data_IF_566746515768
#
_entry.id   IF_566746515768
#
_cell.length_a   1.000
_cell.length_b   1.000
_cell.length_c   1.000
_cell.angle_alpha   90.00
_cell.angle_beta   90.00
_cell.angle_gamma   90.00
#
_symmetry.space_group_name_H-M   'P 1'
#
loop_
_entity.id
_entity.type
_entity.pdbx_description
1 polymer ?
#
# COMPACT_ATOMS: atom_id res chain seq x y z
N UNK A 1 -11.91 -12.92 0.25
CA UNK A 1 -11.09 -12.13 0.34
C UNK A 1 -9.53 -11.89 -0.09
N UNK A 2 -9.03 -10.97 -0.47
CA UNK A 2 -7.31 -10.73 -0.48
C UNK A 2 -6.49 -9.77 -0.05
N UNK A 3 -5.23 -10.19 0.33
CA UNK A 3 -4.39 -9.46 0.74
C UNK A 3 -3.25 -9.37 -0.47
N UNK A 4 -2.35 -7.83 -0.55
CA UNK A 4 -1.05 -7.46 -1.14
C UNK A 4 -0.04 -8.37 -1.08
N UNK A 5 -0.08 -9.31 0.15
CA UNK A 5 0.88 -10.38 -0.15
C UNK A 5 0.32 -11.51 -0.48
N UNK A 6 0.41 -11.66 -2.00
CA UNK A 6 -0.02 -12.32 -3.13
C UNK A 6 -1.15 -13.77 -2.01
N UNK A 7 -1.72 -13.16 -1.32
CA UNK A 7 -2.65 -13.84 -0.74
C UNK A 7 -4.19 -13.70 -1.36
N UNK A 8 -5.45 -14.86 -1.69
CA UNK A 8 -6.75 -14.29 -2.53
C UNK A 8 -7.36 -15.80 -1.44
N UNK A 9 -8.49 -15.45 -1.18
CA UNK A 9 -9.30 -16.82 -1.13
C UNK A 9 -10.99 -16.64 -0.87
N UNK A 10 -11.88 -17.50 -0.48
CA UNK A 10 -13.11 -16.94 -0.10
C UNK A 10 -13.28 -17.87 1.05
N UNK A 11 -14.95 -17.68 1.15
CA UNK A 11 -15.34 -18.60 2.53
C UNK A 11 -15.66 -20.01 2.25
N UNK A 12 -15.02 -20.57 1.52
CA UNK A 12 -14.98 -22.48 1.07
C UNK A 12 -14.16 -22.67 2.00
N UNK A 13 -13.15 -22.45 2.53
CA UNK A 13 -12.09 -22.59 3.95
C UNK A 13 -11.86 -21.55 4.60
N UNK A 14 -11.41 -21.45 5.73
CA UNK A 14 -10.91 -20.33 6.74
C UNK A 14 -9.33 -19.78 6.60
N UNK A 15 -8.81 -20.29 5.50
CA UNK A 15 -7.28 -19.80 4.66
C UNK A 15 -7.02 -19.40 3.50
N UNK A 16 -6.66 -18.90 3.43
CA UNK A 16 -6.04 -18.38 2.11
C UNK A 16 -5.85 -19.63 1.06
N UNK A 17 -6.12 -19.61 -0.37
CA UNK A 17 -5.69 -20.90 -0.94
C UNK A 17 -5.43 -20.00 -2.44
N UNK A 18 -3.85 -20.77 -2.82
CA UNK A 18 -3.76 -20.30 -3.98
C UNK A 18 -3.93 -21.40 -5.19
N UNK A 19 -4.29 -22.18 -5.06
CA UNK A 19 -4.88 -22.97 -6.24
C UNK A 19 -6.14 -22.99 -6.41
N UNK A 20 -6.90 -22.56 -5.74
CA UNK A 20 -8.38 -22.17 -5.61
C UNK A 20 -8.11 -20.79 -6.27
N UNK A 21 -6.97 -20.05 -6.28
CA UNK A 21 -7.11 -18.64 -6.86
C UNK A 21 -6.38 -18.95 -8.39
N UNK A 22 -5.30 -19.98 -8.79
CA UNK A 22 -5.75 -20.31 -10.18
C UNK A 22 -6.69 -20.69 -10.71
N UNK A 23 -7.40 -21.58 -10.11
CA UNK A 23 -8.53 -22.72 -10.99
C UNK A 23 -9.73 -21.07 -11.28
N UNK A 24 -9.98 -19.95 -10.33
CA UNK A 24 -10.88 -19.18 -10.82
C UNK A 24 -10.09 -18.43 -11.44
N UNK A 25 -8.99 -18.09 -11.92
CA UNK A 25 -8.45 -17.39 -13.08
C UNK A 25 -8.40 -18.24 -14.39
N UNK A 26 -8.48 -19.65 -14.19
CA UNK A 26 -8.59 -20.13 -15.35
C UNK A 26 -10.10 -20.15 -15.93
N UNK A 27 -11.33 -20.46 -14.86
CA UNK A 27 -12.24 -20.39 -15.00
C UNK A 27 -12.39 -19.24 -15.74
N UNK A 28 -12.10 -18.08 -15.28
CA UNK A 28 -12.52 -16.70 -16.14
C UNK A 28 -11.87 -16.66 -17.32
N UNK A 29 -10.46 -17.36 -17.71
CA UNK A 29 -9.82 -17.03 -19.11
C UNK A 29 -10.18 -18.18 -20.01
N UNK A 30 -11.54 -18.93 -19.39
CA UNK A 30 -12.41 -20.05 -20.38
C UNK A 30 -13.39 -19.99 -20.54
N UNK A 31 -13.91 -18.46 -19.69
CA UNK A 31 -15.47 -18.12 -19.84
C UNK A 31 -15.08 -16.52 -20.93
N UNK A 32 -14.38 -15.81 -20.51
CA UNK A 32 -13.86 -14.71 -21.56
C UNK A 32 -12.97 -14.85 -23.04
N UNK A 33 -12.72 -16.29 -22.96
CA UNK A 33 -12.03 -16.62 -23.83
C UNK A 33 -11.14 -15.23 -24.20
N UNK A 34 -10.05 -14.36 -23.40
CA UNK A 34 -9.53 -13.19 -24.02
C UNK A 34 -7.75 -13.84 -23.30
N UNK A 35 -6.69 -13.22 -23.54
CA UNK A 35 -5.80 -13.18 -23.08
C UNK A 35 -6.02 -12.53 -21.26
N UNK A 36 -4.83 -12.84 -20.05
CA UNK A 36 -4.81 -11.87 -18.92
C UNK A 36 -4.47 -10.50 -19.12
N UNK A 37 -3.81 -10.08 -20.13
CA UNK A 37 -3.93 -9.16 -20.11
C UNK A 37 -4.80 -7.82 -20.32
N UNK A 38 -5.83 -8.68 -21.66
CA UNK A 38 -6.60 -7.90 -22.06
C UNK A 38 -7.63 -7.88 -20.71
N UNK A 39 -7.80 -8.93 -20.31
CA UNK A 39 -8.67 -8.88 -19.32
C UNK A 39 -8.61 -7.63 -18.08
N UNK A 40 -7.26 -7.64 -18.09
CA UNK A 40 -7.09 -6.66 -16.61
C UNK A 40 -6.95 -5.16 -17.52
N UNK A 41 -6.58 -4.96 -18.52
CA UNK A 41 -6.44 -3.79 -19.21
C UNK A 41 -8.27 -3.02 -18.90
N UNK A 42 -8.82 -4.38 -19.71
CA UNK A 42 -10.28 -3.97 -19.61
C UNK A 42 -11.04 -3.57 -18.33
N UNK A 43 -10.50 -4.11 -17.55
CA UNK A 43 -11.08 -3.80 -15.78
C UNK A 43 -10.45 -2.29 -15.76
N UNK A 44 -9.02 -1.90 -15.91
CA UNK A 44 -8.64 -0.82 -15.86
C UNK A 44 -9.18 0.27 -16.45
N UNK A 45 -9.78 0.24 -17.56
CA UNK A 45 -10.69 0.94 -18.42
C UNK A 45 -12.08 0.82 -17.79
N UNK A 46 -12.84 -0.08 -17.11
CA UNK A 46 -13.78 0.40 -16.69
C UNK A 46 -13.48 1.18 -15.29
N UNK A 47 -13.00 0.79 -14.38
CA UNK A 47 -13.05 1.31 -13.03
C UNK A 47 -11.44 2.24 -12.36
N UNK A 48 -11.05 2.38 -13.42
CA UNK A 48 -9.58 3.08 -13.32
C UNK A 48 -8.34 1.96 -12.99
N UNK A 49 -7.20 2.24 -12.94
CA UNK A 49 -5.92 1.70 -12.66
C UNK A 49 -5.54 2.10 -11.17
N UNK A 50 -5.47 1.47 -10.36
CA UNK A 50 -4.65 1.57 -9.15
C UNK A 50 -3.38 0.89 -9.37
N UNK A 51 -2.10 2.00 -9.84
CA UNK A 51 -0.44 1.77 -9.89
C UNK A 51 -0.39 1.34 -8.04
N UNK A 52 0.51 0.27 -8.04
CA UNK A 52 0.68 0.09 -6.57
C UNK A 52 2.14 -0.66 -6.54
N UNK A 53 3.21 -0.20 -5.33
CA UNK A 53 4.13 -0.85 -4.98
C UNK A 53 4.52 -0.78 -4.19
N UNK A 54 5.15 -1.87 -3.13
CA UNK A 54 5.17 -1.98 -1.68
C UNK A 54 6.34 -1.58 -1.39
N UNK A 55 6.93 -1.16 -1.00
CA UNK A 55 8.82 -0.95 -0.12
C UNK A 55 9.04 -1.40 0.80
N UNK A 56 9.71 -2.43 0.94
CA UNK A 56 10.43 -2.80 2.98
C UNK A 56 11.76 -3.10 2.82
N UNK A 57 12.04 -1.97 4.14
CA UNK A 57 12.82 -1.77 4.70
C UNK A 57 13.27 -3.06 5.88
N UNK A 58 14.37 -3.65 5.43
CA UNK A 58 14.20 -4.38 6.55
C UNK A 58 15.77 -4.86 7.26
N UNK A 59 15.44 -4.91 8.85
CA UNK A 59 16.49 -4.94 9.89
C UNK A 59 16.70 -3.25 9.90
N UNK A 60 15.85 -2.21 9.84
CA UNK A 60 16.09 -0.87 10.38
C UNK A 60 16.17 -0.54 12.25
N UNK A 61 17.14 -0.01 12.71
CA UNK A 61 17.03 -0.12 14.07
C UNK A 61 15.60 0.55 14.50
N UNK A 62 15.28 -0.34 15.27
CA UNK A 62 13.76 -0.77 15.57
C UNK A 62 13.52 0.54 16.87
N UNK A 63 14.44 1.40 17.30
CA UNK A 63 14.02 2.62 17.94
C UNK A 63 13.88 3.54 17.16
N UNK A 64 14.86 4.14 16.27
CA UNK A 64 14.88 5.29 15.25
C UNK A 64 13.53 4.61 14.43
N UNK A 65 12.65 3.46 13.56
CA UNK A 65 11.79 3.24 13.62
C UNK A 65 10.32 3.57 14.55
N UNK A 66 10.65 2.75 15.54
CA UNK A 66 9.38 3.68 16.50
C UNK A 66 9.18 5.39 16.04
N UNK A 67 10.52 6.09 16.80
CA UNK A 67 10.58 7.33 16.76
C UNK A 67 9.58 7.93 15.57
N UNK A 68 10.29 7.50 14.09
CA UNK A 68 9.57 7.85 12.77
C UNK A 68 8.06 7.62 12.87
N UNK A 69 7.56 6.75 13.01
CA UNK A 69 6.19 6.13 13.16
C UNK A 69 5.07 7.33 14.09
N UNK A 70 6.21 7.22 15.29
CA UNK A 70 5.64 8.45 16.64
C UNK A 70 5.51 9.41 16.34
N UNK A 71 6.15 10.20 14.93
CA UNK A 71 6.55 11.52 14.44
C UNK A 71 5.54 12.02 13.58
N UNK A 72 5.41 10.33 12.52
CA UNK A 72 4.65 10.74 11.88
C UNK A 72 2.82 11.02 12.45
N UNK A 73 2.96 10.14 13.44
CA UNK A 73 1.35 10.14 14.13
C UNK A 73 1.19 11.21 14.48
N UNK A 74 2.28 12.00 15.16
CA UNK A 74 1.97 13.51 15.90
C UNK A 74 1.34 14.53 15.08
N UNK A 75 2.05 14.48 13.91
CA UNK A 75 1.98 15.18 12.49
C UNK A 75 0.32 15.21 11.95
N UNK A 76 -0.16 13.95 12.06
CA UNK A 76 -1.12 13.33 10.83
C UNK A 76 -2.67 14.96 10.72
N UNK A 77 -2.73 15.59 11.93
CA UNK A 77 -3.58 16.50 12.27
C UNK A 77 -3.11 17.94 11.22
N UNK A 78 -1.78 17.95 11.32
CA UNK A 78 -1.21 19.26 10.77
C UNK A 78 -1.08 19.03 9.20
N UNK A 79 -1.39 17.64 8.70
CA UNK A 79 -0.85 17.51 6.78
C UNK A 79 -1.90 17.68 6.80
N UNK A 80 -3.63 17.57 7.51
CA UNK A 80 -4.41 17.48 6.27
C UNK A 80 -5.07 19.37 5.75
N UNK A 81 -5.42 19.19 4.76
CA UNK A 81 -5.14 19.71 3.63
C UNK A 81 -3.56 20.75 2.66
N UNK A 82 -2.53 19.57 3.11
CA UNK A 82 -1.30 20.29 3.06
C UNK A 82 -1.17 20.17 1.75
N UNK A 83 -0.17 20.88 0.68
CA UNK A 83 -0.27 20.58 -0.61
C UNK A 83 1.19 20.03 -0.44
N UNK A 84 1.39 18.94 -0.94
CA UNK A 84 2.85 18.42 -0.94
C UNK A 84 3.30 18.02 -2.20
N UNK A 85 3.79 19.29 -3.03
CA UNK A 85 4.14 19.08 -4.70
C UNK A 85 2.46 19.02 -5.27
N UNK A 86 2.48 18.74 -6.02
CA UNK A 86 1.46 17.95 -6.75
C UNK A 86 0.05 17.34 -5.82
N UNK A 87 0.53 16.27 -4.93
CA UNK A 87 -0.60 15.96 -3.87
C UNK A 87 -1.34 16.73 -3.04
N UNK A 88 -2.30 16.86 -2.91
CA UNK A 88 -3.01 17.31 -1.66
C UNK A 88 -3.61 16.67 -0.27
N UNK A 89 -3.33 16.68 0.49
CA UNK A 89 -3.51 15.33 1.77
C UNK A 89 -5.05 15.70 2.11
N UNK A 90 -5.92 14.88 1.62
CA UNK A 90 -7.36 14.43 1.97
C UNK A 90 -7.64 14.39 3.10
N UNK A 91 -6.95 12.95 4.16
CA UNK A 91 -7.24 12.91 5.36
C UNK A 91 -5.61 12.29 5.79
N UNK A 92 -5.61 11.86 7.02
CA UNK A 92 -4.52 11.00 7.32
C UNK A 92 -4.66 10.97 8.87
N UNK A 93 -4.56 9.74 9.09
CA UNK A 93 -4.91 9.37 10.32
C UNK A 93 -3.84 7.95 10.58
N UNK A 94 -4.34 7.02 12.02
CA UNK A 94 -4.01 6.01 12.32
C UNK A 94 -4.74 4.88 12.49
N UNK A 95 -4.51 3.94 11.69
CA UNK A 95 -5.90 3.25 10.94
C UNK A 95 -6.01 2.18 12.18
N UNK A 96 -7.27 2.05 12.41
CA UNK A 96 -8.17 1.39 13.75
C UNK A 96 -8.98 0.66 13.28
N UNK A 97 -9.48 -0.63 13.65
CA UNK A 97 -10.63 -1.73 12.80
C UNK A 97 -11.71 -2.09 14.07
N UNK A 98 -12.63 -2.01 14.35
CA UNK A 98 -13.27 -2.57 15.08
C UNK A 98 -14.11 -4.12 14.24
N UNK A 99 -13.79 -4.98 14.89
CA UNK A 99 -14.51 -6.21 14.25
C UNK A 99 -15.89 -6.46 14.30
N UNK A 100 -17.16 -6.38 13.75
CA UNK A 100 -18.56 -6.33 13.57
C UNK A 100 -19.23 -7.91 14.66
N UNK A 101 -18.42 -8.62 14.43
CA UNK A 101 -18.26 -10.22 15.34
C UNK A 101 -17.98 -9.88 16.68
N UNK A 102 -17.22 -9.95 17.28
CA UNK A 102 -16.39 -9.98 18.28
C UNK A 102 -16.62 -8.78 18.81
N UNK A 103 -16.55 -7.50 18.19
CA UNK A 103 -16.09 -6.46 18.84
C UNK A 103 -15.07 -6.04 19.58
N UNK A 104 -14.28 -6.45 18.91
CA UNK A 104 -12.30 -6.03 18.97
C UNK A 104 -12.27 -4.96 18.65
N UNK A 105 -11.12 -4.10 19.37
CA UNK A 105 -10.80 -3.52 18.57
C UNK A 105 -9.20 -3.55 17.97
N UNK A 106 -8.59 -3.29 16.95
CA UNK A 106 -7.70 -3.35 16.80
C UNK A 106 -6.66 -1.53 16.52
N UNK A 107 -6.39 -0.96 17.18
CA UNK A 107 -5.65 0.38 17.11
C UNK A 107 -3.86 0.26 16.40
N UNK A 108 -3.54 1.17 15.75
CA UNK A 108 -2.20 1.73 15.58
C UNK A 108 -1.67 0.45 14.64
N UNK A 109 -2.52 0.24 13.74
CA UNK A 109 -2.68 -0.68 12.01
C UNK A 109 -1.22 -0.26 11.40
N UNK A 110 -1.62 0.88 11.31
CA UNK A 110 -0.88 1.68 10.47
C UNK A 110 -0.97 3.26 9.94
N UNK A 111 -0.08 3.96 9.66
CA UNK A 111 -0.51 5.21 9.30
C UNK A 111 -0.93 5.67 7.88
N UNK A 112 -2.04 6.18 7.68
CA UNK A 112 -2.31 6.03 6.32
C UNK A 112 -2.41 8.00 6.15
N UNK A 113 -2.24 8.32 4.45
CA UNK A 113 -2.26 9.65 3.92
C UNK A 113 -2.70 9.37 2.97
N UNK A 114 -4.09 9.78 2.81
CA UNK A 114 -4.62 10.00 1.63
C UNK A 114 -4.81 11.03 0.94
N UNK A 115 -4.76 11.22 -0.53
CA UNK A 115 -4.64 12.71 -1.14
C UNK A 115 -6.08 12.54 -2.13
N UNK A 116 -6.17 13.75 -2.61
CA UNK A 116 -7.63 14.52 -3.23
C UNK A 116 -7.87 13.55 -4.50
N UNK A 117 -6.13 13.27 -5.46
CA UNK A 117 -6.44 12.72 -6.40
C UNK A 117 -6.90 10.96 -6.23
N UNK A 118 -7.00 10.48 -5.38
CA UNK A 118 -7.30 8.82 -4.92
C UNK A 118 -6.23 8.20 -4.67
N UNK A 119 -4.72 8.86 -4.82
CA UNK A 119 -3.74 8.01 -4.25
C UNK A 119 -3.52 8.20 -2.83
N UNK A 120 -2.80 7.45 -2.35
CA UNK A 120 -2.55 6.94 -0.89
C UNK A 120 -1.16 6.00 -0.50
N UNK A 121 -0.30 6.63 0.92
CA UNK A 121 0.66 6.10 1.54
C UNK A 121 0.49 5.77 2.97
N UNK A 122 0.35 4.51 2.60
CA UNK A 122 0.66 3.58 3.74
C UNK A 122 1.82 3.15 4.53
N UNK A 123 2.24 3.54 5.93
CA UNK A 123 3.22 3.00 6.53
C UNK A 123 3.27 1.81 7.77
N UNK A 124 3.84 1.32 7.42
CA UNK A 124 3.89 -0.28 8.44
C UNK A 124 4.74 -0.28 9.19
N UNK A 125 5.18 -0.52 10.94
CA UNK A 125 6.29 -0.99 11.10
C UNK A 125 5.89 -2.71 11.57
N UNK A 126 7.05 -3.29 11.56
CA UNK A 126 7.04 -4.70 11.70
C UNK A 126 7.87 -5.59 12.11
N UNK A 127 7.68 -6.38 12.83
CA UNK A 127 8.93 -7.28 13.41
C UNK A 127 9.64 -6.85 14.70
N UNK A 128 9.79 -5.91 15.53
CA UNK A 128 10.15 -5.64 16.46
C UNK A 128 11.17 -5.95 17.85
N UNK A 129 11.45 -7.02 17.14
CA UNK A 129 12.60 -8.18 17.96
C UNK A 129 13.39 -8.02 17.88
N UNK A 130 14.57 -9.41 18.58
CA UNK A 130 15.93 -9.12 18.85
C UNK A 130 16.66 -8.74 17.10
N UNK A 131 16.33 -8.73 16.15
CA UNK A 131 16.78 -8.45 14.91
C UNK A 131 16.56 -7.23 14.19
N UNK A 132 16.10 -6.21 14.74
CA UNK A 132 15.77 -5.12 14.22
C UNK A 132 14.34 -4.83 13.82
N UNK A 133 13.91 -4.11 12.91
CA UNK A 133 12.39 -3.96 12.65
C UNK A 133 12.36 -3.60 10.96
N UNK A 134 11.11 -3.83 10.59
CA UNK A 134 11.24 -3.95 8.95
C UNK A 134 9.73 -2.49 8.51
N UNK A 135 10.35 -1.65 8.10
CA UNK A 135 9.45 -0.50 8.17
C UNK A 135 8.91 -1.02 6.33
N UNK A 136 7.56 -0.88 6.39
CA UNK A 136 6.26 -1.04 4.95
C UNK A 136 5.93 -0.30 4.88
N UNK A 137 6.50 0.15 3.82
CA UNK A 137 5.64 1.08 2.91
C UNK A 137 5.14 0.83 1.31
N UNK A 138 3.51 1.06 1.73
CA UNK A 138 2.77 0.85 0.62
C UNK A 138 2.24 1.93 0.11
N UNK A 139 2.53 2.49 -1.00
CA UNK A 139 1.89 3.33 -2.52
C UNK A 139 1.22 2.96 -3.12
N UNK A 140 0.11 4.12 -3.31
CA UNK A 140 -0.39 3.64 -4.15
C UNK A 140 -1.27 5.03 -5.25
N UNK A 141 -1.41 4.94 -6.28
CA UNK A 141 -1.64 5.80 -7.21
C UNK A 141 -2.84 5.58 -8.25
N UNK A 142 -3.99 6.08 -8.03
CA UNK A 142 -5.50 6.02 -8.75
C UNK A 142 -4.90 6.95 -10.29
N UNK A 143 -5.32 6.41 -11.27
CA UNK A 143 -5.37 6.78 -12.80
C UNK A 143 -6.36 6.70 -13.42
N UNK A 144 -7.70 7.70 -13.39
CA UNK A 144 -8.79 7.22 -13.77
C UNK A 144 -8.70 7.10 -15.41
N UNK A 145 -7.80 7.90 -16.00
CA UNK A 145 -7.79 8.24 -17.45
C UNK A 145 -7.31 7.16 -18.03
N UNK A 146 -8.35 6.34 -18.95
CA UNK A 146 -7.56 5.23 -19.90
C UNK A 146 -6.06 5.00 -20.80
N UNK A 147 -6.22 6.20 -21.36
CA UNK A 147 -4.97 6.82 -21.94
C UNK A 147 -3.64 6.93 -20.89
N UNK A 148 -3.92 6.97 -19.75
CA UNK A 148 -2.66 7.10 -18.98
C UNK A 148 -2.93 6.10 -18.12
N UNK A 149 -3.43 5.22 -18.26
CA UNK A 149 -3.05 3.27 -17.70
C UNK A 149 -2.06 2.17 -18.28
N UNK A 150 -1.36 2.65 -19.13
CA UNK A 150 -0.44 1.86 -19.77
C UNK A 150 1.07 2.57 -19.25
N UNK A 151 0.99 3.35 -18.60
CA UNK A 151 2.46 3.92 -18.56
C UNK A 151 3.34 3.01 -17.50
N UNK A 152 4.50 3.05 -17.57
CA UNK A 152 5.43 1.99 -16.62
C UNK A 152 5.02 2.51 -15.08
N UNK A 153 4.71 1.65 -14.50
CA UNK A 153 4.39 1.51 -13.00
C UNK A 153 5.87 2.30 -12.76
N UNK A 154 6.91 2.01 -12.20
CA UNK A 154 7.90 2.95 -11.81
C UNK A 154 8.02 4.41 -11.60
N UNK A 155 8.16 4.81 -13.20
CA UNK A 155 7.63 6.26 -13.76
C UNK A 155 6.84 6.80 -12.78
N UNK A 156 5.08 6.15 -13.18
CA UNK A 156 4.34 6.79 -12.16
C UNK A 156 4.17 7.23 -10.88
N UNK A 157 4.69 5.90 -10.33
CA UNK A 157 4.91 5.59 -8.93
C UNK A 157 6.07 6.57 -7.96
N UNK A 158 7.43 7.05 -8.32
CA UNK A 158 8.40 7.93 -8.49
C UNK A 158 7.62 9.07 -7.83
N UNK A 159 7.27 10.34 -8.09
CA UNK A 159 6.54 11.30 -7.44
C UNK A 159 6.33 10.68 -6.11
N UNK A 160 5.72 9.75 -6.20
CA UNK A 160 5.26 9.20 -4.90
C UNK A 160 5.62 8.61 -3.54
N UNK A 161 6.76 7.41 -3.88
CA UNK A 161 8.00 7.27 -3.78
C UNK A 161 8.49 8.34 -2.71
N UNK A 162 9.07 9.05 -3.90
CA UNK A 162 9.97 10.55 -2.86
C UNK A 162 9.73 10.76 -2.03
N UNK A 163 7.37 11.96 -1.87
CA UNK A 163 7.37 12.04 -0.96
C UNK A 163 7.20 11.14 -0.27
N UNK A 164 7.01 10.00 0.20
CA UNK A 164 6.46 9.15 0.98
C UNK A 164 8.07 8.85 2.13
N UNK A 165 9.11 8.77 1.38
CA UNK A 165 10.18 9.18 1.45
C UNK A 165 10.60 10.24 2.61
N UNK A 166 10.24 11.46 1.68
CA UNK A 166 10.25 12.83 2.33
C UNK A 166 9.70 13.20 3.87
N UNK A 167 8.49 12.82 3.58
CA UNK A 167 7.14 12.74 4.83
C UNK A 167 7.60 12.24 6.18
N UNK A 168 8.61 11.13 5.84
CA UNK A 168 8.75 9.93 6.94
C UNK A 168 10.42 10.27 7.29
N UNK A 169 10.89 10.68 6.44
CA UNK A 169 12.34 11.24 6.71
C UNK A 169 13.41 9.77 6.53
N UNK A 170 12.82 8.62 5.56
CA UNK A 170 13.33 7.69 6.06
C UNK A 170 14.87 7.47 6.31
N UNK A 171 15.37 8.15 5.44
CA UNK A 171 16.96 8.01 5.04
C UNK A 171 17.70 8.65 6.19
N UNK A 172 17.38 9.95 6.61
CA UNK A 172 17.57 10.71 7.88
C UNK A 172 17.73 9.77 9.22
N UNK A 173 16.47 9.71 9.09
CA UNK A 173 16.26 7.99 10.66
C UNK A 173 16.84 6.78 10.60
N UNK A 174 17.14 6.24 9.50
CA UNK A 174 17.39 4.58 9.27
C UNK A 174 18.37 4.60 8.40
N UNK A 175 19.18 5.49 7.70
CA UNK A 175 20.65 5.30 7.36
C UNK A 175 20.17 4.58 6.00
N UNK A 176 19.09 4.26 5.71
CA UNK A 176 18.45 3.79 4.10
C UNK A 176 18.16 4.56 3.06
N UNK A 177 18.56 4.55 1.95
CA UNK A 177 18.48 5.84 1.14
C UNK A 177 17.56 4.91 -0.43
N UNK A 178 17.38 3.48 0.08
CA UNK A 178 16.73 2.60 -0.84
C UNK A 178 16.14 1.61 0.06
N UNK A 179 14.96 0.96 -0.40
CA UNK A 179 14.27 -0.59 0.15
C UNK A 179 15.43 -1.62 0.06
N UNK A 180 15.14 -2.61 0.75
CA UNK A 180 15.88 -3.47 0.67
C UNK A 180 15.07 -4.72 -0.33
N UNK A 181 13.64 -5.08 -0.52
CA UNK A 181 12.61 -5.25 -0.89
C UNK A 181 11.89 -4.39 -1.76
N UNK A 182 11.15 -4.56 -2.96
CA UNK A 182 10.27 -3.86 -3.98
C UNK A 182 9.50 -4.96 -4.75
N UNK A 183 8.35 -4.66 -4.08
CA UNK A 183 7.16 -5.46 -4.65
C UNK A 183 5.83 -4.89 -5.81
#
# INVERSE_FOLDING_TARGET
CGEESFGTGSDHVREKDGLWAVLFWLNLLAVKQQPVERIVRDHWRCFGRNYYTRYDYEGVDAAAAKELISDLRYRLTDLIGERLGRFTVDYADDFAYKDPVDGSVSENQGIRIGFTDGSRIIYRLSGTGTVGATLRVYLEAYEPDPDKQARETAEVMDPLVQLAKDIAQIEQRTGRSKPDVVT
#
